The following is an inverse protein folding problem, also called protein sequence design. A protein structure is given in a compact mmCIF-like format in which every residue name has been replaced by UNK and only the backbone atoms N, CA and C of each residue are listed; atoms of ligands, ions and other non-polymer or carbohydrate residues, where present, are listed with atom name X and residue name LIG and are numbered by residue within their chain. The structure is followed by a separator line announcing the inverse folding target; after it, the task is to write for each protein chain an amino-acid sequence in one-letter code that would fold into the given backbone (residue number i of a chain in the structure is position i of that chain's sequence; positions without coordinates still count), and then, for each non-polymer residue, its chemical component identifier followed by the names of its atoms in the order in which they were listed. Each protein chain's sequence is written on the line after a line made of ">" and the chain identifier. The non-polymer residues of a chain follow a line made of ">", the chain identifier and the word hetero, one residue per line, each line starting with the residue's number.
data_IF_574999321114
#
_entry.id   IF_574999321114
#
_cell.length_a   1.000
_cell.length_b   1.000
_cell.length_c   1.000
_cell.angle_alpha   90.00
_cell.angle_beta   90.00
_cell.angle_gamma   90.00
#
_symmetry.space_group_name_H-M   'P 1'
#
loop_
_entity.id
_entity.type
_entity.pdbx_description
1 polymer ?
#
# COMPACT_ATOMS: atom_id res chain seq x y z
N UNK A 1 0.51 -5.80 -17.30
CA UNK A 1 0.97 -6.71 -15.94
C UNK A 1 1.26 -6.29 -14.96
N UNK A 2 0.72 -6.71 -13.96
CA UNK A 2 0.15 -6.61 -12.01
C UNK A 2 1.73 -6.46 -12.07
N UNK A 3 1.98 -5.72 -11.63
CA UNK A 3 3.78 -5.05 -10.64
C UNK A 3 3.92 -5.82 -9.48
N UNK A 4 4.14 -6.24 -9.55
CA UNK A 4 4.90 -6.83 -7.70
C UNK A 4 5.71 -5.67 -7.37
N UNK A 5 5.60 -5.85 -6.09
CA UNK A 5 6.35 -4.85 -5.34
C UNK A 5 7.67 -5.89 -4.39
N UNK A 6 7.53 -6.75 -4.49
CA UNK A 6 9.10 -7.78 -4.44
C UNK A 6 9.30 -8.89 -5.29
N UNK A 7 10.86 -9.02 -4.96
CA UNK A 7 11.16 -9.99 -6.00
C UNK A 7 12.36 -10.75 -5.36
N UNK A 8 12.46 -12.13 -5.53
CA UNK A 8 13.53 -13.05 -5.08
C UNK A 8 14.53 -12.58 -5.86
N UNK A 9 15.95 -12.40 -5.10
CA UNK A 9 16.99 -12.67 -5.83
C UNK A 9 17.95 -13.91 -5.82
N UNK A 10 18.41 -14.51 -6.54
CA UNK A 10 19.29 -15.67 -6.24
C UNK A 10 20.63 -14.92 -5.26
N UNK A 11 21.19 -15.85 -4.95
CA UNK A 11 22.41 -15.47 -3.89
C UNK A 11 23.20 -14.71 -4.62
N UNK A 12 24.14 -14.05 -4.09
CA UNK A 12 25.79 -13.44 -4.77
C UNK A 12 26.50 -14.94 -5.32
N UNK A 13 27.00 -14.57 -6.64
CA UNK A 13 27.50 -15.73 -7.68
C UNK A 13 28.72 -15.88 -6.47
N UNK A 14 29.48 -15.59 -5.49
CA UNK A 14 30.48 -15.56 -4.73
C UNK A 14 30.20 -15.89 -3.66
N UNK A 15 28.89 -16.10 -3.17
CA UNK A 15 28.54 -17.12 -1.93
C UNK A 15 27.55 -18.58 -2.61
N UNK A 16 27.29 -18.66 -3.55
CA UNK A 16 26.64 -19.54 -4.19
C UNK A 16 27.40 -20.73 -4.34
N UNK A 17 28.56 -20.87 -4.35
CA UNK A 17 30.13 -21.97 -4.53
C UNK A 17 30.48 -22.52 -2.85
N UNK A 18 30.10 -21.98 -2.09
CA UNK A 18 30.92 -22.38 -0.91
C UNK A 18 29.84 -22.97 -0.09
N UNK A 19 30.26 -24.47 0.04
CA UNK A 19 28.85 -25.50 0.97
C UNK A 19 29.13 -25.02 2.10
N UNK A 20 30.23 -24.14 3.11
CA UNK A 20 30.29 -23.89 3.87
C UNK A 20 29.44 -22.52 4.50
N UNK A 21 28.92 -21.93 3.17
CA UNK A 21 28.63 -20.45 3.98
C UNK A 21 26.94 -20.88 3.69
N UNK A 22 26.18 -20.17 4.47
CA UNK A 22 24.72 -20.26 4.61
C UNK A 22 24.18 -20.19 3.83
N UNK A 23 23.55 -20.43 3.10
CA UNK A 23 22.49 -20.22 1.87
C UNK A 23 21.39 -18.95 2.08
N UNK A 24 21.91 -17.48 1.88
CA UNK A 24 21.14 -16.83 2.43
C UNK A 24 20.32 -15.86 1.22
N UNK A 25 19.13 -15.98 1.56
CA UNK A 25 18.10 -15.63 0.55
C UNK A 25 17.85 -14.13 0.40
N UNK A 26 17.68 -13.63 -1.00
CA UNK A 26 17.29 -12.05 -0.89
C UNK A 26 16.33 -11.52 -1.35
N UNK A 27 15.48 -10.79 -0.77
CA UNK A 27 14.37 -10.38 -0.77
C UNK A 27 14.63 -8.65 -1.36
N UNK A 28 14.20 -8.56 -2.10
CA UNK A 28 14.00 -6.94 -2.36
C UNK A 28 12.87 -6.40 -2.77
N UNK A 29 12.36 -5.62 -2.07
CA UNK A 29 11.11 -4.95 -1.08
C UNK A 29 11.19 -3.50 -2.30
N UNK A 30 10.98 -3.16 -3.25
CA UNK A 30 10.94 -2.09 -4.28
C UNK A 30 9.38 -1.42 -4.89
N UNK A 31 9.37 -0.12 -4.39
CA UNK A 31 8.31 0.57 -5.21
C UNK A 31 6.85 0.84 -3.68
N UNK A 32 5.98 1.02 -4.48
CA UNK A 32 4.81 1.23 -3.55
C UNK A 32 4.26 -0.22 -2.51
N UNK A 33 4.08 0.05 -1.62
CA UNK A 33 3.47 -1.31 -1.14
C UNK A 33 1.96 -1.67 -1.34
N UNK A 34 1.91 -2.68 -2.20
CA UNK A 34 0.22 -3.28 -2.48
C UNK A 34 -0.58 -2.15 -3.24
N UNK A 35 0.35 -1.28 -4.11
CA UNK A 35 -0.38 -0.09 -5.25
C UNK A 35 -1.85 -0.72 -5.45
N UNK A 36 -1.97 -1.56 -6.28
CA UNK A 36 -2.74 -2.41 -6.99
C UNK A 36 -3.81 -3.35 -6.20
N UNK A 37 -2.89 -4.32 -5.54
CA UNK A 37 -3.30 -6.09 -5.77
C UNK A 37 -3.00 -6.76 -4.73
N UNK A 38 -2.55 -5.68 -3.44
CA UNK A 38 -2.81 -7.13 -2.12
C UNK A 38 -4.15 -8.06 -1.63
N UNK A 39 -4.92 -7.47 -2.71
CA UNK A 39 -6.30 -8.00 -1.89
C UNK A 39 -7.06 -8.76 -3.41
N UNK A 40 -6.48 -8.62 -4.54
CA UNK A 40 -6.68 -8.85 -5.89
C UNK A 40 -6.34 -10.32 -6.23
N UNK A 41 -6.91 -11.40 -6.51
CA UNK A 41 -6.58 -12.86 -6.89
C UNK A 41 -5.21 -12.98 -7.65
N UNK A 42 -4.49 -12.02 -7.98
CA UNK A 42 -3.23 -12.14 -8.82
C UNK A 42 -1.74 -12.15 -7.92
N UNK A 43 -2.12 -10.85 -6.33
CA UNK A 43 -0.93 -10.69 -5.91
C UNK A 43 -1.22 -11.03 -4.33
N UNK A 44 -1.14 -12.21 -3.51
CA UNK A 44 -1.80 -12.14 -2.19
C UNK A 44 -0.75 -12.18 -1.31
N UNK A 45 -1.60 -11.96 -0.11
CA UNK A 45 -0.64 -12.57 0.98
C UNK A 45 -0.05 -13.74 1.29
N UNK A 46 -1.16 -14.89 1.08
CA UNK A 46 -0.53 -16.01 0.63
C UNK A 46 0.73 -16.57 -0.36
N UNK A 47 0.73 -15.70 -1.50
CA UNK A 47 1.53 -15.80 -2.52
C UNK A 47 3.27 -15.44 -1.69
N UNK A 48 3.12 -14.46 -1.20
CA UNK A 48 4.16 -13.91 -0.37
C UNK A 48 4.87 -14.77 0.69
N UNK A 49 3.87 -15.57 1.49
CA UNK A 49 4.34 -16.53 2.11
C UNK A 49 4.09 -17.34 2.10
N UNK A 50 3.63 -18.06 0.76
CA UNK A 50 4.47 -19.62 0.17
C UNK A 50 5.74 -19.26 -0.63
N UNK A 51 6.28 -17.81 -1.00
CA UNK A 51 7.37 -17.61 -1.56
C UNK A 51 8.46 -17.92 -0.30
N UNK A 52 8.02 -16.95 0.70
CA UNK A 52 8.42 -16.59 1.74
C UNK A 52 9.38 -17.98 2.42
N UNK A 53 8.31 -19.34 2.41
CA UNK A 53 8.50 -20.53 2.81
C UNK A 53 8.98 -21.40 1.97
N UNK A 54 9.77 -20.95 0.81
CA UNK A 54 9.87 -22.00 0.40
C UNK A 54 11.19 -22.49 0.06
N UNK A 55 12.10 -21.92 1.22
CA UNK A 55 13.51 -22.19 1.13
C UNK A 55 13.84 -21.79 2.92
N UNK A 56 15.00 -22.16 3.12
CA UNK A 56 15.38 -22.46 4.47
C UNK A 56 16.35 -21.19 4.45
N UNK A 57 16.91 -20.94 5.94
CA UNK A 57 18.26 -20.24 5.80
C UNK A 57 18.09 -19.01 6.32
N UNK A 58 18.91 -18.09 6.58
CA UNK A 58 18.87 -16.40 6.22
C UNK A 58 18.38 -15.70 5.63
N UNK A 59 17.73 -14.79 5.87
CA UNK A 59 16.90 -13.61 4.60
C UNK A 59 17.63 -12.22 4.78
N UNK A 60 18.37 -11.74 3.95
CA UNK A 60 18.48 -10.14 3.57
C UNK A 60 17.24 -9.53 2.65
N UNK A 61 16.66 -8.46 3.50
CA UNK A 61 15.72 -7.79 2.83
C UNK A 61 16.02 -6.47 2.31
N UNK A 62 16.22 -6.00 1.01
CA UNK A 62 16.41 -5.10 0.76
C UNK A 62 15.28 -3.89 0.64
N UNK A 63 14.99 -3.02 1.28
CA UNK A 63 13.83 -2.40 1.15
C UNK A 63 14.72 -0.53 -0.03
N UNK A 64 13.52 -0.73 -0.83
CA UNK A 64 13.99 1.36 -1.26
C UNK A 64 12.22 1.10 -1.70
N UNK A 65 11.62 1.27 -0.92
CA UNK A 65 10.00 1.62 -0.89
C UNK A 65 9.57 3.21 -0.06
N UNK A 66 8.95 3.99 -0.62
CA UNK A 66 8.31 5.12 -0.52
C UNK A 66 7.11 4.23 0.62
N UNK A 67 6.44 3.30 0.69
CA UNK A 67 5.65 3.05 1.35
C UNK A 67 4.17 2.48 0.68
N UNK A 68 2.79 2.52 1.35
CA UNK A 68 2.03 1.93 0.63
C UNK A 68 1.06 1.76 1.48
N UNK A 69 0.50 0.64 1.42
CA UNK A 69 -0.92 0.01 2.14
C UNK A 69 -0.12 -0.56 3.77
N UNK A 70 -0.93 0.35 4.62
CA UNK A 70 -0.11 -0.30 6.02
C UNK A 70 -0.92 -1.47 6.42
N UNK A 71 -2.29 -2.18 5.88
CA UNK A 71 -2.82 -3.07 6.18
C UNK A 71 -1.31 -4.67 5.63
N UNK A 72 -0.93 -4.31 4.33
CA UNK A 72 -0.27 -5.29 3.65
C UNK A 72 1.65 -5.02 4.10
N UNK A 73 1.36 -4.04 4.67
CA UNK A 73 3.02 -4.13 5.27
C UNK A 73 2.77 -4.88 6.94
N UNK A 74 1.91 -4.51 7.79
CA UNK A 74 1.68 -5.30 8.97
C UNK A 74 1.88 -6.93 8.74
N UNK A 75 1.08 -7.50 7.84
CA UNK A 75 1.20 -8.73 7.30
C UNK A 75 2.70 -9.40 6.99
N UNK A 76 3.07 -8.36 5.95
CA UNK A 76 4.65 -8.51 5.88
C UNK A 76 5.41 -8.54 6.80
N UNK A 77 5.50 -7.62 7.99
CA UNK A 77 6.12 -7.34 9.09
C UNK A 77 5.82 -8.97 9.77
N UNK A 78 4.62 -9.09 10.53
CA UNK A 78 4.75 -10.32 10.82
C UNK A 78 4.67 -11.32 10.21
N UNK A 79 5.14 -11.56 8.77
CA UNK A 79 5.84 -12.97 8.13
C UNK A 79 7.17 -12.96 8.21
N UNK A 80 7.55 -11.47 8.28
CA UNK A 80 9.05 -12.18 8.40
C UNK A 80 9.72 -12.19 9.60
N UNK A 81 8.85 -11.45 11.03
CA UNK A 81 8.91 -11.66 12.30
C UNK A 81 9.10 -12.78 12.87
N UNK A 82 8.00 -13.86 12.21
CA UNK A 82 7.66 -14.82 12.71
C UNK A 82 8.47 -16.07 11.58
N UNK A 83 9.30 -15.62 11.04
CA UNK A 83 9.83 -16.85 9.82
C UNK A 83 11.54 -17.10 10.72
N UNK A 84 11.36 -18.89 10.59
CA UNK A 84 12.65 -19.30 11.38
C UNK A 84 14.03 -19.17 11.59
N UNK A 85 14.69 -18.15 10.18
CA UNK A 85 15.94 -17.80 10.10
C UNK A 85 16.14 -16.70 10.63
N UNK A 86 17.07 -16.08 10.71
CA UNK A 86 17.57 -14.23 10.96
C UNK A 86 17.26 -13.86 9.82
N UNK A 87 16.56 -12.09 10.10
CA UNK A 87 16.18 -11.54 9.20
C UNK A 87 16.90 -10.51 9.23
N UNK A 88 18.11 -9.61 8.33
CA UNK A 88 18.91 -9.00 7.90
C UNK A 88 18.25 -7.89 6.99
N UNK A 89 17.72 -6.90 7.70
CA UNK A 89 17.27 -6.10 6.57
C UNK A 89 18.06 -4.53 6.48
N UNK A 90 18.12 -4.20 4.74
CA UNK A 90 19.31 -3.46 4.18
C UNK A 90 18.45 -2.04 3.81
N UNK A 91 18.59 -1.16 4.29
CA UNK A 91 17.67 0.22 3.38
C UNK A 91 19.41 1.05 2.58
N UNK A 92 19.06 0.25 1.16
CA UNK A 92 19.90 1.56 0.55
C UNK A 92 19.80 2.67 -0.25
N UNK A 93 18.05 2.95 -0.60
CA UNK A 93 17.85 4.10 -0.67
C UNK A 93 16.49 5.04 0.16
N UNK A 94 15.66 4.48 0.26
CA UNK A 94 14.71 4.86 1.34
C UNK A 94 13.03 3.65 1.40
N UNK A 95 13.26 3.73 3.19
CA UNK A 95 12.24 2.99 4.04
C UNK A 95 11.37 4.37 4.52
N UNK A 96 10.59 4.47 3.43
CA UNK A 96 9.25 5.52 4.73
C UNK A 96 7.61 4.91 4.59
N UNK A 97 7.08 5.59 5.81
CA UNK A 97 5.78 5.20 5.69
C UNK A 97 5.89 3.84 6.17
N UNK A 98 4.95 3.10 5.36
CA UNK A 98 4.51 1.88 5.47
C UNK A 98 6.14 0.69 5.24
N UNK A 99 6.78 1.24 4.84
CA UNK A 99 7.94 0.78 4.34
C UNK A 99 8.86 0.65 5.36
N UNK A 100 8.81 1.43 6.31
CA UNK A 100 9.28 1.70 7.77
C UNK A 100 8.70 0.78 9.01
N UNK A 101 7.89 0.22 8.84
CA UNK A 101 7.33 -0.64 9.54
C UNK A 101 7.36 -1.89 9.27
N UNK A 102 7.83 -2.37 8.12
CA UNK A 102 8.08 -3.72 7.19
C UNK A 102 10.09 -3.81 7.88
N UNK A 103 10.46 -2.47 7.95
CA UNK A 103 12.25 -2.63 8.13
C UNK A 103 12.07 -3.15 9.78
N UNK A 104 11.36 -2.76 10.44
CA UNK A 104 11.10 -3.04 12.09
C UNK A 104 10.96 -4.98 12.16
N UNK A 105 10.97 -5.52 11.24
CA UNK A 105 10.89 -6.56 11.24
C UNK A 105 12.31 -7.24 11.11
N UNK A 106 13.68 -6.45 10.80
CA UNK A 106 14.65 -7.00 10.52
C UNK A 106 15.52 -7.53 12.15
N UNK A 107 15.88 -8.51 12.58
CA UNK A 107 16.57 -8.93 14.24
C UNK A 107 17.70 -7.62 13.66
N UNK A 108 18.26 -7.10 12.47
CA UNK A 108 19.91 -6.43 12.08
C UNK A 108 18.99 -5.60 11.18
N UNK A 109 19.11 -4.02 11.63
CA UNK A 109 18.88 -3.13 10.46
C UNK A 109 19.63 -2.23 9.74
N UNK A 110 20.31 -2.39 8.79
CA UNK A 110 21.29 -1.96 8.33
C UNK A 110 21.12 -0.46 7.61
N UNK A 111 21.47 0.33 7.68
CA UNK A 111 21.17 0.97 6.72
C UNK A 111 22.57 1.84 5.81
N UNK A 112 22.53 2.53 4.31
CA UNK A 112 23.56 2.80 3.80
C UNK A 112 23.67 4.46 3.91
N UNK A 113 24.90 4.99 3.82
CA UNK A 113 25.45 6.05 4.73
C UNK A 113 24.38 7.08 4.11
N UNK A 114 23.70 6.89 2.98
CA UNK A 114 22.92 8.06 1.68
C UNK A 114 21.44 7.88 1.86
N UNK A 115 20.92 6.68 2.49
CA UNK A 115 19.60 6.06 2.66
C UNK A 115 19.23 7.05 3.82
N UNK A 116 17.51 6.98 3.49
CA UNK A 116 16.99 7.69 4.32
C UNK A 116 15.68 6.84 5.28
N UNK A 117 14.97 7.17 6.28
CA UNK A 117 13.94 6.73 6.91
C UNK A 117 13.59 7.59 6.99
N UNK A 118 11.96 7.83 7.16
CA UNK A 118 10.66 8.34 7.50
C UNK A 118 9.34 7.60 8.25
N UNK A 119 9.00 8.25 9.05
CA UNK A 119 8.24 7.65 9.82
C UNK A 119 6.89 8.96 9.98
N UNK A 120 5.41 8.59 9.54
CA UNK A 120 4.76 9.65 9.67
C UNK A 120 3.09 9.11 10.20
N UNK A 121 2.15 10.04 10.53
CA UNK A 121 0.75 9.10 11.19
C UNK A 121 0.51 8.65 9.86
N UNK A 122 -0.56 7.38 10.11
CA UNK A 122 -1.68 6.83 8.66
C UNK A 122 -1.98 8.08 8.05
N UNK A 123 -2.77 7.80 6.66
CA UNK A 123 -3.81 9.07 6.13
C UNK A 123 -4.22 7.83 6.05
N UNK A 124 -5.51 8.09 5.30
CA UNK A 124 -6.75 7.81 4.64
C UNK A 124 -7.26 8.46 3.75
N UNK A 125 -7.91 8.66 2.57
CA UNK A 125 -9.28 9.19 2.36
C UNK A 125 -10.42 8.63 2.56
N UNK A 126 -11.49 9.48 3.43
CA UNK A 126 -13.04 9.09 3.51
C UNK A 126 -13.73 10.04 3.28
N UNK A 127 -15.27 9.54 2.91
CA UNK A 127 -15.72 10.42 2.28
C UNK A 127 -17.67 9.60 2.55
N UNK A 128 -18.23 10.30 2.96
CA UNK A 128 -19.40 9.61 4.06
C UNK A 128 -19.95 11.13 4.93
N UNK A 129 -20.75 10.56 5.93
CA UNK A 129 -21.91 11.36 6.85
C UNK A 129 -21.01 11.69 8.03
N UNK A 130 -21.20 12.60 8.95
CA UNK A 130 -20.25 12.83 10.35
C UNK A 130 -19.95 11.52 11.00
N UNK A 131 -20.92 10.82 10.70
CA UNK A 131 -20.56 9.41 11.62
C UNK A 131 -19.67 8.12 11.23
N UNK A 132 -19.50 8.44 9.43
CA UNK A 132 -18.29 7.36 8.56
C UNK A 132 -17.07 8.10 8.97
N UNK A 133 -17.33 9.41 8.88
CA UNK A 133 -15.81 10.22 8.94
C UNK A 133 -15.32 10.27 10.31
N UNK A 134 -16.28 10.23 11.36
CA UNK A 134 -15.72 9.53 12.92
C UNK A 134 -15.56 8.21 12.85
N UNK A 135 -16.19 7.36 12.13
CA UNK A 135 -15.61 6.26 11.90
C UNK A 135 -14.24 6.01 11.54
N UNK A 136 -14.00 6.88 10.46
CA UNK A 136 -12.48 6.91 9.95
C UNK A 136 -11.16 7.60 10.96
N UNK A 137 -11.80 8.60 11.66
CA UNK A 137 -10.40 8.97 12.69
C UNK A 137 -10.37 8.04 13.33
N UNK A 138 -11.05 7.27 14.24
CA UNK A 138 -11.01 6.20 15.35
C UNK A 138 -10.36 5.26 14.16
N UNK A 139 -10.37 4.48 13.67
CA UNK A 139 -9.62 3.53 12.93
C UNK A 139 -8.12 3.96 12.66
N UNK A 140 -7.96 5.71 12.13
CA UNK A 140 -6.60 5.93 12.02
C UNK A 140 -5.92 5.80 13.07
N UNK A 141 -6.52 6.15 14.79
CA UNK A 141 -5.76 6.05 15.92
C UNK A 141 -5.73 4.72 16.10
N UNK A 142 -6.54 3.81 15.91
CA UNK A 142 -5.87 2.43 15.79
C UNK A 142 -5.00 1.84 15.42
N UNK A 143 -4.53 2.49 14.12
CA UNK A 143 -3.43 1.57 13.07
C UNK A 143 -2.32 2.51 13.43
N UNK A 144 -2.57 3.78 14.26
CA UNK A 144 -1.47 4.80 14.44
C UNK A 144 -0.68 4.12 15.88
N UNK A 145 -1.61 3.23 16.89
CA UNK A 145 -1.33 2.72 18.00
C UNK A 145 -0.76 1.05 17.83
N UNK A 146 -1.07 0.71 16.37
CA UNK A 146 -0.67 -0.55 15.86
C UNK A 146 1.15 -0.18 15.28
N UNK A 147 0.90 0.61 14.76
CA UNK A 147 2.55 0.96 13.85
C UNK A 147 3.23 1.38 15.49
N UNK A 148 2.80 2.19 16.22
CA UNK A 148 3.81 2.46 17.24
C UNK A 148 4.21 1.16 18.09
N UNK A 149 3.49 -0.22 17.79
CA UNK A 149 4.01 -1.27 18.78
C UNK A 149 5.35 -1.80 18.01
N UNK A 150 5.20 -1.72 16.59
CA UNK A 150 6.75 -1.99 15.91
C UNK A 150 7.64 -1.73 15.92
N UNK A 151 7.43 -0.01 16.14
CA UNK A 151 8.62 1.24 16.03
C UNK A 151 9.27 0.97 17.80
N UNK A 152 7.93 0.48 18.63
CA UNK A 152 8.55 0.77 20.27
C UNK A 152 9.08 -1.03 20.30
N UNK A 153 8.76 -1.80 19.60
CA UNK A 153 9.52 -3.43 20.15
C UNK A 153 10.98 -3.01 19.03
N UNK A 154 11.38 -2.37 18.48
CA UNK A 154 13.01 -2.07 17.95
C UNK A 154 13.53 -1.21 18.46
N UNK A 155 12.71 0.10 18.24
CA UNK A 155 13.18 0.94 19.25
C UNK A 155 14.10 1.35 20.67
N UNK A 156 12.98 0.70 21.32
CA UNK A 156 13.02 0.97 22.74
C UNK A 156 12.22 1.93 23.27
N UNK A 157 12.40 3.13 22.56
CA UNK A 157 11.27 4.57 22.81
C UNK A 157 10.37 4.26 23.50
N UNK A 158 9.52 5.08 24.11
CA UNK A 158 8.21 5.55 24.77
C UNK A 158 7.44 5.70 23.46
N UNK A 159 6.16 5.21 23.61
CA UNK A 159 5.42 5.62 22.85
C UNK A 159 4.61 6.72 23.02
N UNK A 160 5.10 7.78 23.93
CA UNK A 160 5.00 9.42 23.33
C UNK A 160 5.82 9.99 22.50
N UNK A 161 6.76 9.66 22.92
CA UNK A 161 8.19 10.20 21.88
C UNK A 161 8.32 9.75 20.53
N UNK A 162 7.60 8.21 20.03
CA UNK A 162 7.52 7.33 18.72
C UNK A 162 5.94 8.53 18.27
N UNK A 163 4.96 8.71 18.77
CA UNK A 163 4.05 9.80 18.63
C UNK A 163 3.92 10.85 18.16
N UNK A 164 4.76 11.65 18.91
CA UNK A 164 5.58 13.03 18.66
C UNK A 164 6.54 12.80 17.23
N UNK A 165 7.22 11.87 17.01
CA UNK A 165 8.03 11.77 15.72
C UNK A 165 7.23 11.69 14.64
N UNK A 166 6.00 10.66 15.04
CA UNK A 166 5.11 10.53 13.94
C UNK A 166 4.36 11.80 13.44
N UNK A 167 4.09 12.25 14.62
CA UNK A 167 2.89 13.90 14.71
C UNK A 167 3.87 14.58 13.64
N UNK A 168 5.53 14.60 13.52
CA UNK A 168 5.94 15.76 12.72
C UNK A 168 6.06 15.23 11.59
N UNK A 169 6.09 13.68 11.31
CA UNK A 169 6.87 13.28 9.70
C UNK A 169 7.75 13.31 9.98
N UNK A 170 9.03 12.60 10.71
CA UNK A 170 10.03 12.65 10.97
C UNK A 170 11.23 12.06 9.98
N UNK A 171 11.95 12.95 8.90
CA UNK A 171 12.90 11.84 8.19
C UNK A 171 14.34 11.74 8.72
N UNK A 172 14.94 10.79 8.71
CA UNK A 172 16.16 10.35 9.59
C UNK A 172 17.12 9.84 8.42
N UNK A 173 18.29 10.73 8.69
CA UNK A 173 19.12 9.82 8.01
C UNK A 173 19.83 8.80 8.82
N UNK A 174 20.82 8.02 8.02
CA UNK A 174 21.22 7.32 8.47
C UNK A 174 21.70 7.13 10.05
N UNK A 175 22.43 8.19 10.19
CA UNK A 175 22.82 8.40 12.05
C UNK A 175 21.80 8.49 12.73
N UNK A 176 20.61 9.73 12.62
CA UNK A 176 19.64 9.73 13.15
C UNK A 176 19.09 8.27 13.41
N UNK A 177 18.27 7.76 12.42
CA UNK A 177 17.90 6.48 12.46
C UNK A 177 18.43 5.54 12.94
N UNK A 178 19.95 5.81 13.48
CA UNK A 178 20.90 4.57 14.43
C UNK A 178 20.77 5.29 15.75
N UNK A 179 20.66 6.32 15.81
CA UNK A 179 20.99 7.33 17.25
C UNK A 179 19.41 7.11 17.80
N UNK A 180 18.40 6.90 17.62
CA UNK A 180 16.78 6.61 17.53
C UNK A 180 16.45 5.10 17.48
N UNK A 181 17.39 4.10 17.09
CA UNK A 181 17.49 2.61 17.14
C UNK A 181 16.34 1.95 16.14
N UNK A 182 15.90 3.08 15.04
CA UNK A 182 15.36 2.42 14.29
C UNK A 182 16.30 1.49 12.89
N UNK A 183 17.46 2.19 13.18
CA UNK A 183 18.58 1.18 12.72
C UNK A 183 20.16 0.91 14.04
N UNK A 184 20.35 -0.35 13.24
CA UNK A 184 21.57 -1.38 14.45
C UNK A 184 22.89 -0.76 13.58
N UNK A 185 23.05 -0.40 12.41
CA UNK A 185 24.52 -0.53 11.99
C UNK A 185 24.37 0.44 10.65
N UNK A 186 25.25 1.08 10.63
CA UNK A 186 25.40 1.90 9.11
C UNK A 186 26.55 1.38 8.49
N UNK A 187 26.48 1.23 7.03
CA UNK A 187 27.20 0.38 6.22
C UNK A 187 28.78 1.36 5.94
N UNK A 188 29.62 0.64 6.25
CA UNK A 188 31.14 1.49 5.28
C UNK A 188 30.86 2.31 3.87
N UNK A 189 31.18 3.51 3.76
CA UNK A 189 31.07 3.81 2.18
C UNK A 189 31.94 2.79 1.21
N UNK A 190 30.95 2.23 0.23
CA UNK A 190 31.53 1.09 -0.17
C UNK A 190 32.36 1.57 -1.23
N UNK A 191 33.70 1.16 -0.94
CA UNK A 191 34.90 1.39 -1.68
C UNK A 191 34.72 0.63 -3.63
N UNK A 192 33.56 0.47 -4.20
CA UNK A 192 33.53 0.47 -5.95
C UNK A 192 33.01 -0.88 -5.79
N UNK A 193 32.24 -1.44 -5.43
CA UNK A 193 31.24 -2.77 -5.74
C UNK A 193 30.22 -1.78 -6.65
N UNK A 194 29.98 -3.12 -8.03
CA UNK A 194 28.73 -2.77 -8.94
C UNK A 194 27.66 -3.29 -8.45
N UNK A 195 26.51 -2.33 -8.08
CA UNK A 195 25.82 -2.39 -7.96
C UNK A 195 24.58 -2.73 -9.13
N UNK A 196 24.30 -3.83 -8.56
CA UNK A 196 23.63 -4.33 -10.43
C UNK A 196 21.80 -3.99 -10.24
N UNK A 197 21.68 -2.76 -9.69
CA UNK A 197 20.11 -2.57 -10.07
C UNK A 197 20.00 -1.11 -10.25
N UNK A 198 18.99 -1.16 -11.08
CA UNK A 198 18.90 0.49 -11.86
C UNK A 198 18.50 1.69 -10.37
N UNK A 199 18.84 2.64 -10.53
CA UNK A 199 18.15 3.34 -9.17
C UNK A 199 16.85 3.93 -9.32
N UNK A 200 15.87 3.05 -8.92
CA UNK A 200 14.16 3.71 -8.87
C UNK A 200 14.81 5.76 -8.26
N UNK A 201 14.26 6.08 -9.13
CA UNK A 201 14.48 7.41 -8.72
C UNK A 201 12.94 7.71 -8.15
N UNK A 202 12.69 7.95 -6.98
CA UNK A 202 11.14 8.58 -6.38
C UNK A 202 11.25 10.28 -6.14
N UNK A 203 10.26 10.59 -6.84
CA UNK A 203 9.93 11.93 -6.73
C UNK A 203 8.42 11.90 -6.20
N UNK A 204 8.93 12.98 -5.19
CA UNK A 204 7.78 12.82 -3.93
C UNK A 204 6.34 13.67 -4.11
N UNK A 205 6.55 14.53 -5.49
CA UNK A 205 5.11 14.72 -5.85
C UNK A 205 4.60 13.83 -7.21
N UNK A 206 5.94 13.29 -7.65
CA UNK A 206 5.07 11.89 -8.18
C UNK A 206 4.26 11.12 -7.74
N UNK A 207 5.02 10.55 -6.49
CA UNK A 207 3.91 9.60 -5.21
C UNK A 207 2.64 10.44 -5.24
N UNK A 208 2.73 11.45 -4.10
CA UNK A 208 1.92 12.10 -3.78
C UNK A 208 0.44 12.59 -4.84
N UNK A 209 1.35 12.34 -6.26
CA UNK A 209 -0.03 12.74 -7.07
C UNK A 209 -0.67 11.50 -7.90
N UNK A 210 -0.17 10.16 -7.47
CA UNK A 210 -0.14 8.47 -7.40
C UNK A 210 -1.22 8.72 -6.70
N UNK A 211 -0.83 8.62 -5.40
CA UNK A 211 -1.67 8.73 -3.87
C UNK A 211 -3.22 9.49 -4.23
N UNK A 212 -3.21 10.78 -4.50
CA UNK A 212 -4.18 11.53 -4.94
C UNK A 212 -5.06 10.57 -5.97
N UNK A 213 -4.41 10.12 -6.95
CA UNK A 213 -4.91 9.87 -8.59
C UNK A 213 -5.42 8.43 -8.43
N UNK A 214 -4.99 7.43 -7.20
CA UNK A 214 -5.45 6.36 -6.86
C UNK A 214 -7.18 6.94 -5.97
N UNK A 215 -7.08 7.47 -5.27
CA UNK A 215 -8.54 8.27 -4.86
C UNK A 215 -9.08 9.15 -4.88
N UNK A 216 -8.89 9.40 -6.64
CA UNK A 216 -9.92 9.88 -6.98
C UNK A 216 -11.00 8.93 -8.06
N UNK A 217 -12.18 9.35 -7.44
CA UNK A 217 -13.74 8.42 -8.24
C UNK A 217 -12.86 8.13 -9.47
N UNK A 218 -13.01 7.31 -10.23
CA UNK A 218 -12.96 6.71 -11.24
C UNK A 218 -14.02 7.71 -11.76
N UNK A 219 -13.95 9.11 -12.47
CA UNK A 219 -15.23 9.27 -13.33
C UNK A 219 -15.86 8.47 -14.01
N UNK A 220 -17.03 7.68 -13.77
CA UNK A 220 -17.37 6.78 -14.91
C UNK A 220 -17.41 7.85 -16.30
N UNK A 221 -17.20 6.49 -17.65
CA UNK A 221 -16.80 6.81 -18.81
C UNK A 221 -18.00 7.97 -19.12
N UNK A 222 -18.13 8.81 -19.92
CA UNK A 222 -18.86 9.18 -20.13
C UNK A 222 -20.23 8.15 -21.10
N UNK A 223 -21.62 8.53 -20.36
CA UNK A 223 -22.49 7.24 -21.44
C UNK A 223 -22.13 8.00 -22.56
N UNK A 224 -22.35 6.64 -23.71
CA UNK A 224 -21.69 6.51 -24.93
C UNK A 224 -22.27 7.54 -25.64
N UNK A 225 -22.01 8.11 -26.29
CA UNK A 225 -23.22 9.36 -26.98
C UNK A 225 -24.22 8.31 -27.81
N UNK A 226 -25.65 9.66 -27.49
CA UNK A 226 -26.54 8.24 -28.46
C UNK A 226 -26.84 8.33 -29.85
N UNK A 227 -27.43 7.51 -30.70
CA UNK A 227 -26.50 7.08 -31.56
C UNK A 227 -26.81 8.40 -32.50
N UNK A 228 -26.21 8.65 -33.53
CA UNK A 228 -26.89 9.43 -34.58
C UNK A 228 -27.78 9.39 -35.16
N UNK A 229 -29.18 10.79 -35.58
CA UNK A 229 -30.42 10.33 -35.90
C UNK A 229 -29.98 9.75 -37.29
N UNK A 230 -30.33 8.75 -37.32
CA UNK A 230 -30.24 8.07 -38.83
C UNK A 230 -31.48 8.62 -39.31
N UNK A 231 -31.60 8.87 -40.86
CA UNK A 231 -33.18 9.41 -41.57
C UNK A 231 -33.94 8.98 -41.22
N UNK A 232 -34.97 9.39 -41.02
CA UNK A 232 -36.48 9.42 -41.09
C UNK A 232 -37.14 8.15 -41.64
N UNK A 233 -37.76 7.43 -41.49
CA UNK A 233 -38.62 6.15 -42.25
C UNK A 233 -40.24 7.01 -41.78
N UNK A 234 -40.63 7.20 -43.74
CA UNK A 234 -41.90 7.43 -43.78
C UNK A 234 -43.00 7.69 -42.66
N UNK A 235 -43.97 8.37 -42.54
CA UNK A 235 -45.03 8.98 -41.46
C UNK A 235 -46.35 7.28 -41.29
N UNK A 236 -45.71 6.56 -40.57
CA UNK A 236 -46.85 5.46 -40.12
C UNK A 236 -48.03 6.32 -39.40
N UNK A 237 -49.50 5.69 -40.03
CA UNK A 237 -50.68 6.23 -39.20
C UNK A 237 -50.92 6.75 -38.32
N UNK A 238 -51.60 7.79 -38.08
CA UNK A 238 -52.13 7.97 -36.55
C UNK A 238 -52.47 7.13 -35.55
N UNK A 239 -51.92 6.63 -34.89
CA UNK A 239 -53.06 5.70 -33.57
C UNK A 239 -53.41 7.27 -32.34
N UNK A 240 -55.15 6.61 -32.79
CA UNK A 240 -55.52 7.83 -31.65
C UNK A 240 -55.49 7.56 -29.84
N UNK A 241 -54.81 8.64 -29.56
CA UNK A 241 -54.21 8.42 -27.98
C UNK A 241 -55.31 8.10 -26.92
N UNK A 242 -54.78 7.25 -26.36
CA UNK A 242 -55.89 6.52 -25.43
C UNK A 242 -55.57 7.85 -23.94
N UNK A 243 -56.21 7.94 -23.55
CA UNK A 243 -56.34 8.79 -22.49
C UNK A 243 -56.07 8.06 -20.98
N UNK A 244 -55.16 8.51 -20.17
CA UNK A 244 -54.90 8.30 -19.11
C UNK A 244 -55.98 7.30 -18.14
N UNK A 245 -57.09 7.83 -18.15
CA UNK A 245 -58.21 7.02 -17.42
C UNK A 245 -58.42 5.37 -17.91
N UNK A 246 -58.25 5.18 -19.06
CA UNK A 246 -58.31 3.91 -19.69
C UNK A 246 -57.23 2.82 -19.40
N UNK A 247 -55.85 3.16 -18.98
CA UNK A 247 -54.62 2.34 -18.80
C UNK A 247 -55.15 1.84 -17.68
N UNK A 248 -55.48 2.89 -16.22
CA UNK A 248 -55.63 2.14 -15.25
C UNK A 248 -57.18 0.88 -14.82
N UNK A 249 -57.63 1.23 -15.67
CA UNK A 249 -59.02 0.37 -16.00
C UNK A 249 -58.49 -1.01 -16.30
N UNK A 250 -57.49 -1.41 -17.46
CA UNK A 250 -57.18 -2.20 -18.08
C UNK A 250 -55.93 -2.50 -17.24
N UNK A 251 -55.10 -2.42 -15.82
CA UNK A 251 -54.16 -2.85 -15.41
C UNK A 251 -54.80 -3.02 -13.82
N UNK A 252 -56.04 -3.10 -13.85
CA UNK A 252 -56.60 -3.37 -12.34
C UNK A 252 -56.12 -2.54 -10.95
N UNK A 253 -55.35 -1.58 -11.32
CA UNK A 253 -54.57 -1.03 -10.72
C UNK A 253 -56.03 0.49 -10.15
N UNK A 254 -56.22 0.67 -8.32
CA UNK A 254 -56.66 1.64 -7.82
C UNK A 254 -56.10 3.12 -7.42
N UNK A 255 -57.03 3.67 -8.46
CA UNK A 255 -56.54 5.24 -8.34
C UNK A 255 -56.03 5.33 -6.81
N UNK A 256 -54.55 6.32 -7.01
CA UNK A 256 -54.86 6.74 -5.38
C UNK A 256 -55.36 7.80 -4.90
N UNK A 257 -55.98 7.88 -3.85
CA UNK A 257 -56.98 8.56 -3.10
C UNK A 257 -56.31 10.39 -2.85
N UNK A 258 -56.06 11.28 -3.39
CA UNK A 258 -55.52 12.75 -2.99
C UNK A 258 -56.05 13.21 -1.79
N UNK A 259 -55.65 13.27 -0.23
CA UNK A 259 -56.31 13.49 1.14
C UNK A 259 -55.77 15.02 0.93
N UNK A 260 -56.68 16.02 0.34
CA UNK A 260 -56.43 17.42 0.58
C UNK A 260 -56.06 17.47 1.84
N UNK A 261 -54.86 18.00 2.83
CA UNK A 261 -54.65 18.39 3.78
C UNK A 261 -55.41 19.96 4.10
N UNK A 262 -56.66 20.50 4.53
CA UNK A 262 -56.64 21.62 4.80
C UNK A 262 -55.58 22.31 5.86
#
# INVERSE_FOLDING_TARGET
>A
MTRRFWNWSPPPADQASDPDVPDVRVLHLDGVIAEETWFDDDITPALFAEELNQGTGDITVWINSPGGDVVAAAQIYNMLSEYPGSVTVRIDGLAASAASVIAMAGETVIMSPVSMLMIHNPATMAVGDKDELGKAITMLDSVKESIINAYQAKTGLSRAKLAKLMDAETWMDARAAHELGFADQIDPPLAGGERGAEPVMFNRRALEQKIVNHYQPRTAAPPPEPPSPTESPDPEPSVQGFSLPEAYLRLGIRKPSVTTCN
#
